data_IF_464587271312
#
_entry.id   IF_464587271312
#
_cell.length_a   1.000
_cell.length_b   1.000
_cell.length_c   1.000
_cell.angle_alpha   90.00
_cell.angle_beta   90.00
_cell.angle_gamma   90.00
#
_symmetry.space_group_name_H-M   'P 1'
#
loop_
_entity.id
_entity.type
_entity.pdbx_description
1 polymer ?
#
# COMPACT_ATOMS: atom_id res chain seq x y z
N UNK A 1 -23.20 -17.76 -6.36
CA UNK A 1 -22.68 -16.74 -5.52
C UNK A 1 -22.44 -16.83 -3.59
N UNK A 2 -22.28 -16.22 -2.64
CA UNK A 2 -21.81 -16.56 -1.12
C UNK A 2 -23.18 -15.70 -0.95
N UNK A 3 -23.79 -16.35 0.40
CA UNK A 3 -24.43 -15.35 0.80
C UNK A 3 -24.06 -14.71 2.01
N UNK A 4 -23.87 -13.43 1.69
CA UNK A 4 -22.93 -12.42 3.07
C UNK A 4 -23.45 -11.78 3.48
N UNK A 5 -22.83 -10.81 4.42
CA UNK A 5 -23.87 -9.89 5.59
C UNK A 5 -22.39 -8.73 5.72
N UNK A 6 -22.58 -7.86 5.97
CA UNK A 6 -21.49 -7.25 6.13
C UNK A 6 -22.20 -5.68 7.65
N UNK A 7 -21.19 -6.02 8.75
CA UNK A 7 -21.65 -5.50 10.09
C UNK A 7 -20.82 -4.20 10.61
N UNK A 8 -21.11 -2.91 10.61
CA UNK A 8 -20.43 -2.07 10.88
C UNK A 8 -20.86 -1.07 12.01
N UNK A 9 -19.97 -0.48 13.23
CA UNK A 9 -20.77 0.45 14.25
C UNK A 9 -20.75 1.60 13.63
N UNK A 10 -20.94 2.32 12.61
CA UNK A 10 -21.05 3.39 12.10
C UNK A 10 -21.29 2.86 10.58
N UNK A 11 -21.34 4.67 10.13
CA UNK A 11 -20.99 4.48 8.46
C UNK A 11 -19.90 3.83 7.65
N UNK A 12 -20.54 3.25 6.89
CA UNK A 12 -19.05 2.88 5.97
C UNK A 12 -18.42 3.89 5.28
N UNK A 13 -16.92 3.85 6.23
CA UNK A 13 -15.44 4.73 5.88
C UNK A 13 -15.49 5.75 6.88
N UNK A 14 -16.84 5.47 7.73
CA UNK A 14 -16.16 6.98 8.76
C UNK A 14 -14.69 6.75 9.70
N UNK A 15 -14.40 5.27 9.71
CA UNK A 15 -12.83 5.20 10.50
C UNK A 15 -11.77 5.52 9.56
N UNK A 16 -10.91 4.90 9.89
CA UNK A 16 -9.72 5.05 9.15
C UNK A 16 -9.62 5.06 7.76
N UNK A 17 -10.50 4.40 7.27
CA UNK A 17 -10.81 4.13 5.25
C UNK A 17 -11.09 5.91 5.04
N UNK A 18 -12.05 6.92 5.79
CA UNK A 18 -12.45 7.79 5.52
C UNK A 18 -11.79 9.12 6.18
N UNK A 19 -10.45 9.23 7.00
CA UNK A 19 -10.09 10.10 7.70
C UNK A 19 -8.59 10.18 6.69
N UNK A 20 -7.98 9.20 6.13
CA UNK A 20 -6.49 8.95 5.16
C UNK A 20 -6.54 10.18 4.17
N UNK A 21 -5.18 10.19 4.02
CA UNK A 21 -4.69 11.51 2.92
C UNK A 21 -5.14 10.74 1.29
N UNK A 22 -5.69 9.30 1.10
CA UNK A 22 -6.18 9.30 0.02
C UNK A 22 -5.00 8.64 -1.31
N UNK A 23 -3.61 8.69 -0.46
CA UNK A 23 -2.68 8.59 -0.92
C UNK A 23 -1.98 6.76 -1.55
N UNK A 24 -2.03 6.16 -2.47
CA UNK A 24 -1.58 4.96 -2.71
C UNK A 24 -0.70 4.54 -3.60
N UNK A 25 0.45 4.16 -2.16
CA UNK A 25 2.04 4.00 -2.32
C UNK A 25 2.43 2.60 -2.14
N UNK A 26 2.90 1.91 -2.96
CA UNK A 26 2.93 0.18 -3.01
C UNK A 26 4.47 0.17 -1.94
N UNK A 27 3.93 -0.76 -1.33
CA UNK A 27 5.09 -1.44 -0.23
C UNK A 27 5.11 -1.37 0.71
N UNK A 28 5.67 -1.16 2.29
CA UNK A 28 5.94 -1.44 3.37
C UNK A 28 7.25 -0.76 4.00
N UNK A 29 6.67 -0.15 5.08
CA UNK A 29 8.12 1.04 6.17
C UNK A 29 9.41 -0.34 5.75
N UNK A 30 9.32 -1.72 5.98
CA UNK A 30 10.04 -2.64 5.84
C UNK A 30 11.08 -2.66 4.73
N UNK A 31 12.09 -2.86 4.27
CA UNK A 31 12.78 -3.39 3.20
C UNK A 31 12.27 -4.66 2.46
N UNK A 32 12.40 -5.28 1.41
CA UNK A 32 12.01 -6.96 1.53
C UNK A 32 13.49 -8.01 2.19
N UNK A 33 14.53 -7.66 2.04
CA UNK A 33 15.22 -8.28 2.88
C UNK A 33 14.90 -8.13 4.57
N UNK A 34 14.85 -7.32 5.18
CA UNK A 34 14.13 -7.24 6.41
C UNK A 34 13.03 -7.97 6.38
N UNK A 35 11.72 -7.67 6.09
CA UNK A 35 11.13 -8.92 6.16
C UNK A 35 11.13 -10.53 5.71
N UNK A 36 11.93 -10.71 4.93
CA UNK A 36 12.54 -11.92 4.92
C UNK A 36 13.94 -12.70 5.90
N UNK A 37 14.11 -11.63 6.30
CA UNK A 37 14.92 -11.98 7.37
C UNK A 37 14.39 -12.59 8.94
N UNK A 38 13.25 -11.64 8.91
CA UNK A 38 12.70 -11.80 9.74
C UNK A 38 11.37 -12.54 10.26
N UNK A 39 10.86 -12.97 8.87
CA UNK A 39 9.59 -13.77 8.40
C UNK A 39 9.59 -15.02 8.16
N UNK A 40 11.11 -15.28 7.37
CA UNK A 40 11.65 -16.47 6.81
C UNK A 40 11.18 -16.04 5.30
N UNK A 41 12.10 -16.97 4.61
CA UNK A 41 11.51 -17.08 2.92
C UNK A 41 10.48 -17.02 2.35
N UNK A 42 9.51 -18.21 2.68
CA UNK A 42 8.18 -17.94 2.46
C UNK A 42 7.30 -16.82 3.09
N UNK A 43 7.17 -16.61 3.99
CA UNK A 43 6.73 -15.59 4.26
C UNK A 43 6.77 -13.90 4.15
N UNK A 44 8.18 -13.84 4.03
CA UNK A 44 8.66 -12.32 3.70
C UNK A 44 8.87 -11.97 2.25
N UNK A 45 9.13 -13.00 1.39
CA UNK A 45 8.52 -13.16 0.13
C UNK A 45 6.70 -12.88 -0.22
N UNK A 46 5.80 -13.43 0.44
CA UNK A 46 4.33 -13.30 -0.19
C UNK A 46 4.35 -12.08 0.56
N UNK A 47 4.73 -11.13 1.59
CA UNK A 47 4.47 -10.08 1.92
C UNK A 47 5.26 -9.00 0.86
N UNK A 48 6.50 -8.93 0.54
CA UNK A 48 6.83 -8.27 -0.55
C UNK A 48 6.04 -8.17 -1.53
N UNK A 49 5.40 -9.72 -2.03
CA UNK A 49 4.85 -9.51 -3.07
C UNK A 49 3.32 -8.89 -3.16
N UNK A 50 2.80 -8.76 -1.91
CA UNK A 50 2.05 -8.48 -1.50
C UNK A 50 1.66 -6.63 -1.43
N UNK A 51 3.00 -6.42 -0.94
CA UNK A 51 3.39 -4.85 -0.82
C UNK A 51 2.92 -4.15 -2.01
N UNK A 52 3.66 -4.89 -3.19
CA UNK A 52 4.28 -4.84 -4.33
C UNK A 52 2.38 -4.57 -5.26
N UNK A 53 1.75 -5.49 -5.06
CA UNK A 53 0.53 -5.32 -5.94
C UNK A 53 -0.62 -4.51 -5.40
N UNK A 54 -0.03 -4.19 -4.31
CA UNK A 54 -1.44 -2.88 -3.62
C UNK A 54 -1.70 -1.99 -4.22
N UNK A 55 -0.95 -0.94 -4.84
CA UNK A 55 -1.54 0.11 -5.72
C UNK A 55 -2.19 -0.21 -7.28
N UNK A 56 -2.16 -1.93 -7.73
CA UNK A 56 -2.63 -2.28 -8.87
C UNK A 56 -4.39 -2.56 -8.03
N UNK A 57 -3.99 -3.40 -6.93
CA UNK A 57 -5.27 -3.89 -6.44
C UNK A 57 -6.20 -2.40 -6.75
N UNK A 58 -6.00 -1.68 -5.87
CA UNK A 58 -7.23 -0.16 -5.75
C UNK A 58 -7.33 -0.05 -6.89
N UNK A 59 -6.67 0.04 -8.27
CA UNK A 59 -6.87 0.79 -9.63
C UNK A 59 -7.70 0.10 -10.40
N UNK A 60 -7.25 -1.49 -10.15
CA UNK A 60 -8.25 -2.24 -10.90
C UNK A 60 -9.82 -2.31 -10.30
N UNK A 61 -9.83 -1.87 -8.80
CA UNK A 61 -10.92 -2.00 -8.53
C UNK A 61 -11.96 -0.81 -8.85
N UNK A 62 -10.79 -0.11 -8.91
CA UNK A 62 -11.95 1.37 -9.60
C UNK A 62 -12.30 1.29 -11.50
N UNK A 63 -11.16 0.36 -11.86
CA UNK A 63 -11.62 0.32 -13.25
C UNK A 63 -12.80 -0.50 -13.24
N UNK A 64 -13.01 -1.46 -12.77
CA UNK A 64 -13.58 -2.88 -13.00
C UNK A 64 -15.10 -2.44 -12.37
N UNK A 65 -15.43 -1.78 -11.46
CA UNK A 65 -16.00 -1.94 -10.76
C UNK A 65 -16.94 -0.65 -11.01
N UNK A 66 -16.03 0.24 -11.86
CA UNK A 66 -16.66 1.54 -13.02
C UNK A 66 -17.19 2.76 -11.63
N UNK A 67 -16.13 2.76 -10.93
CA UNK A 67 -16.22 3.34 -9.40
C UNK A 67 -16.29 5.19 -10.07
N UNK A 68 -17.37 6.16 -9.48
CA UNK A 68 -17.10 7.38 -9.89
C UNK A 68 -16.71 8.07 -8.90
N UNK A 69 -14.93 7.62 -8.78
CA UNK A 69 -14.39 8.46 -7.96
C UNK A 69 -12.96 9.27 -8.80
N UNK A 70 -12.13 10.17 -8.15
CA UNK A 70 -11.13 10.70 -8.60
C UNK A 70 -9.86 10.25 -8.22
N UNK A 71 -9.19 9.47 -9.48
CA UNK A 71 -7.86 8.80 -9.52
C UNK A 71 -6.88 9.47 -10.00
N UNK A 72 -5.43 9.48 -9.63
CA UNK A 72 -4.61 9.83 -10.69
C UNK A 72 -3.50 8.51 -10.03
N UNK A 73 -2.68 8.60 -11.17
CA UNK A 73 -1.56 7.19 -10.95
C UNK A 73 -0.27 7.97 -11.73
N UNK A 74 0.57 8.60 -11.00
CA UNK A 74 1.65 9.14 -11.52
C UNK A 74 2.63 9.21 -10.28
N UNK A 75 2.65 8.46 -9.95
CA UNK A 75 3.86 7.76 -8.91
C UNK A 75 4.28 8.42 -7.58
N UNK A 76 4.91 8.59 -7.21
CA UNK A 76 5.04 9.49 -5.57
C UNK A 76 6.76 9.52 -5.53
N UNK A 77 6.70 10.90 -4.67
CA UNK A 77 8.30 10.89 -4.64
C UNK A 77 9.03 10.90 -3.38
N UNK A 78 9.54 10.21 -2.60
CA UNK A 78 10.18 10.73 -1.26
C UNK A 78 11.24 11.73 -1.63
N UNK A 79 11.03 12.45 -0.69
CA UNK A 79 12.19 13.80 -0.71
C UNK A 79 12.62 13.35 0.56
N UNK A 80 14.35 13.69 0.65
CA UNK A 80 15.17 13.50 1.31
C UNK A 80 15.60 15.19 1.86
N UNK A 81 15.85 15.58 2.91
CA UNK A 81 15.78 17.18 3.39
C UNK A 81 17.02 17.05 4.60
N UNK A 82 17.83 16.12 4.32
CA UNK A 82 18.78 15.76 5.32
C UNK A 82 19.66 15.03 4.97
N UNK A 83 21.02 14.71 5.29
CA UNK A 83 22.05 14.03 4.74
C UNK A 83 21.32 12.57 5.15
N UNK A 84 21.18 11.92 6.19
CA UNK A 84 20.71 10.93 7.01
C UNK A 84 19.72 10.56 6.40
N UNK A 85 18.23 11.47 5.55
CA UNK A 85 17.71 10.86 4.87
C UNK A 85 17.76 10.34 3.31
N UNK A 86 18.96 11.16 2.86
CA UNK A 86 19.84 10.95 1.43
C UNK A 86 20.29 9.83 1.60
N UNK A 87 20.75 9.00 2.72
CA UNK A 87 21.88 8.24 2.54
C UNK A 87 20.80 7.08 2.80
N UNK A 88 19.67 7.27 3.84
CA UNK A 88 18.47 5.97 3.57
C UNK A 88 17.88 5.73 2.01
N UNK A 89 17.50 7.13 1.37
CA UNK A 89 17.26 6.87 0.38
C UNK A 89 18.04 6.35 -0.88
N UNK A 90 19.03 6.22 -0.82
CA UNK A 90 20.12 5.63 -1.65
C UNK A 90 19.92 4.07 -1.64
N UNK A 91 20.17 3.94 -0.02
CA UNK A 91 20.08 2.18 0.49
C UNK A 91 18.68 1.72 0.07
N UNK A 92 17.72 2.38 -0.69
CA UNK A 92 16.39 1.50 -0.98
C UNK A 92 16.82 1.81 -2.58
N UNK A 93 17.32 2.41 -2.80
CA UNK A 93 17.17 2.83 -4.95
C UNK A 93 17.81 1.43 -5.30
N UNK A 94 18.44 0.59 -4.40
CA UNK A 94 19.37 -0.57 -4.41
C UNK A 94 18.30 -2.02 -5.40
#
# INVERSE_FOLDING_TARGET
GLSVQVLDAGAIGQGASGLNGGQVIPGLKYDPEWLIEHFGKERGEALVDFAASTADAVFDVIRDEKLAVPFTRNGWIQAAHTETALKAAANRDR
#
